data_IF_995860950930
#
_entry.id   IF_995860950930
#
_cell.length_a   1.000
_cell.length_b   1.000
_cell.length_c   1.000
_cell.angle_alpha   90.00
_cell.angle_beta   90.00
_cell.angle_gamma   90.00
#
_symmetry.space_group_name_H-M   'P 1'
#
loop_
_entity.id
_entity.type
_entity.pdbx_description
1 polymer ?
#
# COMPACT_ATOMS: atom_id res chain seq x y z
N UNK A 1 51.83 -48.06 9.95
CA UNK A 1 52.08 -49.99 9.70
C UNK A 1 50.81 -49.98 9.25
N UNK A 2 50.34 -50.14 8.01
CA UNK A 2 50.66 -51.15 6.58
C UNK A 2 49.18 -51.84 7.10
N UNK A 3 48.78 -51.97 5.79
CA UNK A 3 47.97 -53.40 5.52
C UNK A 3 46.74 -52.53 4.54
N UNK A 4 46.40 -52.73 3.07
CA UNK A 4 45.42 -53.09 2.51
C UNK A 4 46.38 -54.08 1.51
N UNK A 5 45.45 -54.83 0.31
CA UNK A 5 44.07 -55.29 0.16
C UNK A 5 43.92 -56.84 -0.39
N UNK A 6 42.04 -57.33 -0.64
CA UNK A 6 42.41 -57.94 -2.22
C UNK A 6 40.46 -58.40 -2.06
N UNK A 7 40.16 -57.88 -3.05
CA UNK A 7 39.90 -58.50 -4.22
C UNK A 7 38.39 -59.49 -4.13
N UNK A 8 37.29 -58.65 -4.90
CA UNK A 8 36.59 -59.47 -6.65
C UNK A 8 36.70 -60.45 -6.66
N UNK A 9 35.55 -60.31 -7.29
CA UNK A 9 34.27 -61.50 -8.08
C UNK A 9 32.95 -62.04 -7.06
N UNK A 10 31.93 -62.08 -8.44
CA UNK A 10 31.97 -61.61 -9.67
C UNK A 10 30.41 -62.40 -9.46
N UNK A 11 29.27 -61.63 -10.78
CA UNK A 11 28.31 -62.78 -11.02
C UNK A 11 27.33 -62.75 -10.41
N UNK A 12 25.81 -62.16 -10.44
CA UNK A 12 24.90 -61.97 -11.31
C UNK A 12 24.31 -63.47 -11.79
N UNK A 13 22.94 -63.07 -12.26
CA UNK A 13 22.17 -63.74 -12.80
C UNK A 13 21.01 -64.96 -11.52
N UNK A 14 19.97 -65.36 -11.95
CA UNK A 14 18.85 -64.36 -12.85
C UNK A 14 17.48 -64.90 -12.37
N UNK A 15 16.48 -63.88 -11.96
CA UNK A 15 15.01 -64.02 -12.89
C UNK A 15 14.88 -65.17 -13.29
N UNK A 16 13.41 -64.89 -12.95
CA UNK A 16 12.49 -65.32 -13.48
C UNK A 16 11.01 -64.93 -12.90
N UNK A 17 10.41 -63.70 -13.36
CA UNK A 17 9.33 -63.20 -14.23
C UNK A 17 8.18 -63.87 -14.50
N UNK A 18 6.97 -63.13 -14.79
CA UNK A 18 7.17 -62.18 -16.30
C UNK A 18 5.44 -62.35 -15.95
N UNK A 19 4.63 -60.90 -17.24
CA UNK A 19 5.10 -60.77 -18.32
C UNK A 19 4.13 -59.48 -18.08
N UNK A 20 4.71 -57.53 -18.33
CA UNK A 20 4.44 -57.47 -20.07
C UNK A 20 3.55 -57.13 -20.45
N UNK A 21 3.19 -55.87 -21.14
CA UNK A 21 3.49 -54.75 -21.47
C UNK A 21 2.70 -54.29 -22.65
N UNK A 22 2.55 -52.62 -22.72
CA UNK A 22 3.17 -52.26 -24.03
C UNK A 22 1.88 -50.42 -23.65
N UNK A 23 3.02 -49.62 -24.50
CA UNK A 23 2.40 -48.53 -24.87
C UNK A 23 2.59 -47.34 -23.82
N UNK A 24 3.81 -46.46 -23.82
CA UNK A 24 4.21 -45.73 -25.15
C UNK A 24 4.26 -44.14 -24.50
N UNK A 25 4.77 -42.96 -24.16
CA UNK A 25 6.19 -42.59 -25.05
C UNK A 25 6.33 -41.24 -24.26
N UNK A 26 7.58 -40.96 -23.93
CA UNK A 26 8.88 -40.09 -24.01
C UNK A 26 8.77 -38.83 -23.21
N UNK A 27 9.70 -38.66 -22.20
CA UNK A 27 10.73 -38.25 -22.27
C UNK A 27 11.06 -36.55 -22.13
N UNK A 28 11.69 -35.71 -20.96
CA UNK A 28 12.72 -35.87 -20.46
C UNK A 28 12.72 -34.55 -19.55
N UNK A 29 14.02 -34.93 -18.37
CA UNK A 29 14.10 -33.86 -17.56
C UNK A 29 15.23 -33.18 -18.22
N UNK A 30 15.32 -31.85 -17.82
CA UNK A 30 16.34 -30.77 -18.38
C UNK A 30 16.28 -29.81 -17.69
N UNK A 31 17.19 -29.87 -16.49
CA UNK A 31 17.43 -28.30 -15.16
C UNK A 31 17.30 -26.93 -16.13
N UNK A 32 16.99 -25.94 -15.89
CA UNK A 32 17.01 -24.45 -15.34
C UNK A 32 16.52 -23.96 -14.98
N UNK A 33 16.66 -22.88 -13.80
CA UNK A 33 16.96 -21.82 -13.43
C UNK A 33 15.12 -20.93 -13.80
N UNK A 34 14.41 -20.44 -12.43
CA UNK A 34 13.79 -19.47 -12.42
C UNK A 34 12.84 -19.18 -12.58
N UNK A 35 12.16 -18.99 -11.06
CA UNK A 35 10.75 -18.80 -10.79
C UNK A 35 10.77 -18.48 -8.93
N UNK A 36 11.50 -17.15 -9.03
CA UNK A 36 11.35 -16.45 -7.67
C UNK A 36 10.53 -15.14 -7.84
N UNK A 37 8.94 -15.64 -7.71
CA UNK A 37 8.06 -14.64 -7.62
C UNK A 37 7.79 -13.94 -6.36
N UNK A 38 8.58 -12.72 -6.18
CA UNK A 38 8.82 -12.43 -5.36
C UNK A 38 9.43 -10.69 -5.75
N UNK A 39 8.89 -9.97 -7.11
CA UNK A 39 9.07 -9.04 -7.24
C UNK A 39 8.22 -8.08 -7.55
N UNK A 40 7.27 -8.38 -7.01
CA UNK A 40 5.66 -7.33 -7.27
C UNK A 40 5.68 -6.40 -5.99
N UNK A 41 5.31 -6.69 -5.01
CA UNK A 41 5.23 -6.34 -3.71
C UNK A 41 6.56 -5.77 -3.02
N UNK A 42 7.51 -6.72 -2.74
CA UNK A 42 8.76 -5.42 -2.39
C UNK A 42 8.76 -4.89 -3.32
N UNK A 43 9.07 -4.44 -4.49
CA UNK A 43 9.05 -3.57 -5.67
C UNK A 43 8.03 -2.16 -5.49
N UNK A 44 6.95 -2.65 -4.80
CA UNK A 44 6.20 -1.63 -4.71
C UNK A 44 6.10 -0.89 -3.12
N UNK A 45 6.23 -1.50 -2.58
CA UNK A 45 6.80 -1.15 -0.97
C UNK A 45 8.24 -0.05 -1.39
N UNK A 46 9.30 -0.43 -1.91
CA UNK A 46 10.50 0.05 -1.68
C UNK A 46 10.62 1.10 -2.53
N UNK A 47 9.86 1.35 -3.63
CA UNK A 47 9.50 2.63 -4.52
C UNK A 47 8.58 3.56 -3.98
N UNK A 48 8.11 3.53 -2.79
CA UNK A 48 7.34 3.99 -2.17
C UNK A 48 8.39 4.86 -1.10
N UNK A 49 9.13 4.26 -0.75
CA UNK A 49 10.43 4.76 0.25
C UNK A 49 11.26 5.77 -0.37
N UNK A 50 11.38 5.60 -2.05
CA UNK A 50 12.29 6.65 -2.54
C UNK A 50 11.78 7.92 -3.59
N UNK A 51 10.43 8.28 -3.23
CA UNK A 51 10.02 8.88 -4.09
C UNK A 51 10.37 10.41 -3.59
N UNK A 52 10.41 11.40 -3.65
CA UNK A 52 10.67 12.42 -3.18
C UNK A 52 9.67 13.44 -2.95
N UNK A 53 9.16 13.65 -1.66
CA UNK A 53 8.14 13.86 -0.97
C UNK A 53 7.52 15.40 -1.37
N UNK A 54 7.29 15.62 -2.91
CA UNK A 54 7.68 16.99 -3.65
C UNK A 54 6.50 17.83 -2.99
N UNK A 55 6.51 19.07 -2.53
CA UNK A 55 5.72 19.67 -2.19
C UNK A 55 5.88 21.32 -3.28
N UNK A 56 4.76 22.12 -2.62
CA UNK A 56 4.54 23.64 -3.58
C UNK A 56 5.84 24.25 -3.53
N UNK A 57 6.69 24.01 -1.95
CA UNK A 57 8.01 24.67 -1.84
C UNK A 57 9.32 24.07 -2.47
N UNK A 58 9.11 23.08 -3.26
CA UNK A 58 9.97 22.13 -3.15
C UNK A 58 10.61 23.27 -4.69
N UNK A 59 12.00 23.16 -5.00
CA UNK A 59 12.55 24.00 -5.70
C UNK A 59 12.67 23.59 -7.13
N UNK A 60 12.99 24.42 -7.88
CA UNK A 60 12.63 24.31 -9.79
C UNK A 60 14.17 23.44 -10.14
N UNK A 61 14.94 24.02 -9.31
CA UNK A 61 16.70 23.22 -9.78
C UNK A 61 15.91 22.15 -9.42
N UNK A 62 15.49 21.43 -8.20
CA UNK A 62 15.64 20.15 -7.69
C UNK A 62 14.84 19.38 -8.41
N UNK A 63 13.60 19.90 -9.48
CA UNK A 63 12.82 19.13 -10.01
C UNK A 63 13.45 19.03 -11.87
N UNK A 64 14.13 19.94 -12.25
CA UNK A 64 15.23 20.06 -13.54
C UNK A 64 16.16 19.04 -13.26
N UNK A 65 17.22 19.37 -12.57
CA UNK A 65 18.65 18.78 -12.36
C UNK A 65 18.54 17.51 -11.23
N UNK A 66 17.67 17.32 -10.22
CA UNK A 66 17.82 16.41 -9.34
C UNK A 66 17.32 14.24 -9.88
N UNK A 67 17.78 14.07 -9.46
CA UNK A 67 17.64 12.88 -9.66
C UNK A 67 18.00 11.90 -10.67
N UNK A 68 18.97 12.31 -11.65
CA UNK A 68 19.49 11.86 -12.51
C UNK A 68 20.83 10.82 -12.31
N UNK A 69 20.72 9.47 -13.04
CA UNK A 69 22.58 9.18 -12.70
C UNK A 69 23.37 10.01 -13.35
N UNK A 70 24.55 10.37 -12.75
CA UNK A 70 25.39 11.12 -14.04
C UNK A 70 26.38 10.49 -14.21
N UNK A 71 25.98 9.62 -15.45
CA UNK A 71 26.24 8.55 -16.16
C UNK A 71 27.80 9.75 -17.09
N UNK A 72 27.59 11.20 -17.43
CA UNK A 72 28.43 11.83 -18.24
C UNK A 72 29.89 12.29 -17.40
N UNK A 73 29.69 11.75 -16.12
CA UNK A 73 30.74 12.10 -14.89
C UNK A 73 31.87 10.68 -15.35
N UNK A 74 31.23 10.04 -15.64
CA UNK A 74 32.44 8.66 -15.64
C UNK A 74 33.67 8.95 -17.03
N UNK A 75 34.75 8.33 -16.66
CA UNK A 75 36.13 8.61 -17.34
C UNK A 75 35.56 7.84 -18.33
N UNK A 76 35.87 8.46 -19.98
CA UNK A 76 36.49 7.91 -21.22
C UNK A 76 36.77 6.44 -21.43
N UNK A 77 37.81 5.98 -20.25
CA UNK A 77 37.99 4.75 -20.58
C UNK A 77 37.33 4.02 -19.52
N UNK A 78 36.67 4.20 -18.57
CA UNK A 78 35.47 2.94 -17.77
C UNK A 78 34.49 3.06 -18.94
N UNK A 79 33.77 4.55 -19.87
CA UNK A 79 33.00 4.37 -20.80
C UNK A 79 33.69 3.33 -22.13
N UNK A 80 34.70 3.06 -22.13
CA UNK A 80 34.84 2.34 -23.17
C UNK A 80 34.95 0.92 -23.07
N UNK A 81 36.13 0.58 -21.83
CA UNK A 81 35.79 -0.97 -21.18
C UNK A 81 34.19 -1.50 -21.40
N UNK A 82 33.55 -0.49 -20.37
CA UNK A 82 32.15 -1.04 -20.39
C UNK A 82 31.43 -1.01 -21.69
N UNK A 83 31.77 -0.62 -22.52
CA UNK A 83 31.08 -0.82 -23.94
C UNK A 83 32.00 -1.63 -25.20
N UNK A 84 33.13 -1.61 -25.46
CA UNK A 84 33.98 -1.85 -26.05
C UNK A 84 35.35 -3.28 -25.84
N UNK A 85 34.96 -3.37 -24.44
CA UNK A 85 35.79 -4.46 -23.61
C UNK A 85 36.90 -3.88 -22.80
N UNK A 86 37.77 -4.92 -22.74
CA UNK A 86 39.21 -4.36 -21.68
C UNK A 86 40.16 -4.01 -22.74
N UNK A 87 40.42 -4.11 -24.34
CA UNK A 87 41.04 -3.89 -25.11
C UNK A 87 41.48 -2.13 -25.55
N UNK A 88 39.94 -1.98 -25.43
CA UNK A 88 39.79 -0.54 -25.87
C UNK A 88 40.24 0.74 -25.04
N UNK A 89 41.39 1.63 -25.16
CA UNK A 89 41.09 2.38 -23.98
C UNK A 89 42.46 3.18 -24.80
N UNK A 90 41.99 4.66 -23.83
CA UNK A 90 43.18 6.13 -24.31
C UNK A 90 44.25 5.84 -23.66
N UNK A 91 45.07 6.88 -23.69
CA UNK A 91 46.10 6.75 -22.74
C UNK A 91 45.69 7.45 -21.35
N UNK A 92 46.33 7.68 -20.31
CA UNK A 92 45.83 8.43 -19.36
C UNK A 92 45.90 9.92 -19.11
N UNK A 93 46.74 10.84 -20.09
CA UNK A 93 46.58 11.86 -20.28
C UNK A 93 45.21 12.55 -21.11
N UNK A 94 44.33 11.60 -21.53
CA UNK A 94 43.34 11.73 -22.54
C UNK A 94 42.00 11.62 -22.46
N UNK A 95 42.52 10.74 -20.70
CA UNK A 95 41.01 9.66 -20.07
C UNK A 95 40.29 10.74 -19.10
N UNK A 96 39.36 11.91 -19.98
CA UNK A 96 38.79 12.45 -19.61
C UNK A 96 37.47 12.25 -19.26
N UNK A 97 36.44 12.64 -18.58
CA UNK A 97 34.81 12.79 -18.56
C UNK A 97 34.29 12.82 -19.40
N UNK A 98 33.69 12.03 -19.74
CA UNK A 98 32.41 11.63 -20.87
C UNK A 98 31.83 13.52 -21.20
N UNK A 99 31.85 14.48 -20.28
CA UNK A 99 31.23 15.36 -19.99
C UNK A 99 32.56 15.74 -21.52
N UNK A 100 33.49 16.03 -20.85
CA UNK A 100 34.56 16.69 -21.78
C UNK A 100 34.43 16.55 -23.14
N UNK A 101 34.69 14.87 -23.50
CA UNK A 101 35.09 14.12 -24.35
C UNK A 101 33.96 14.77 -25.56
N UNK A 102 32.44 14.50 -25.25
CA UNK A 102 31.46 14.66 -26.12
C UNK A 102 31.42 16.34 -26.41
N UNK A 103 32.22 17.31 -25.65
CA UNK A 103 32.13 18.41 -26.40
C UNK A 103 33.13 18.64 -27.59
N UNK A 104 34.37 17.64 -27.71
CA UNK A 104 35.09 17.83 -28.95
C UNK A 104 35.76 16.07 -28.95
N UNK A 105 35.60 15.09 -29.33
CA UNK A 105 36.05 14.16 -29.07
C UNK A 105 37.16 14.02 -29.96
N UNK A 106 37.53 14.84 -31.17
CA UNK A 106 38.76 14.96 -31.88
C UNK A 106 39.94 15.09 -31.25
N UNK A 107 40.10 15.80 -29.92
CA UNK A 107 41.05 16.12 -29.20
C UNK A 107 41.43 15.30 -28.41
N UNK A 108 40.67 14.03 -28.12
CA UNK A 108 41.21 12.97 -26.68
C UNK A 108 40.95 11.85 -28.03
N UNK A 109 40.51 11.71 -28.88
CA UNK A 109 40.96 10.20 -29.96
C UNK A 109 41.42 10.64 -30.77
N UNK A 110 42.71 9.91 -31.08
CA UNK A 110 43.74 10.55 -32.56
C UNK A 110 43.20 9.19 -33.57
N UNK A 111 43.00 8.20 -33.28
CA UNK A 111 42.43 6.74 -34.13
C UNK A 111 41.12 7.05 -34.22
N UNK A 112 41.04 7.49 -35.66
CA UNK A 112 39.67 7.72 -36.18
C UNK A 112 38.76 6.47 -36.40
N UNK A 113 39.38 5.35 -36.25
CA UNK A 113 38.24 4.01 -36.69
C UNK A 113 37.85 3.49 -35.59
N UNK A 114 38.66 4.12 -34.34
CA UNK A 114 38.35 3.92 -33.04
C UNK A 114 36.97 4.93 -32.23
N UNK A 115 37.31 6.54 -32.94
CA UNK A 115 36.58 8.08 -32.88
C UNK A 115 35.17 7.27 -33.18
N UNK A 116 35.48 6.79 -35.00
CA UNK A 116 33.74 6.27 -35.54
C UNK A 116 33.00 5.37 -34.67
N UNK A 117 33.43 4.47 -33.93
CA UNK A 117 33.29 3.68 -33.65
C UNK A 117 32.80 3.73 -31.90
N UNK A 118 33.09 4.75 -31.53
CA UNK A 118 32.71 5.26 -30.15
C UNK A 118 31.19 6.15 -30.57
N UNK A 119 31.63 7.13 -32.04
CA UNK A 119 30.70 7.94 -31.97
C UNK A 119 29.20 7.05 -32.74
N UNK A 120 29.41 5.89 -32.90
CA UNK A 120 28.30 5.23 -33.47
C UNK A 120 27.98 4.18 -32.01
N UNK A 121 28.14 4.31 -31.50
CA UNK A 121 27.48 3.68 -30.14
C UNK A 121 26.14 4.48 -29.59
N UNK A 122 25.40 3.16 -29.72
CA UNK A 122 23.68 3.91 -28.58
C UNK A 122 24.47 4.55 -27.47
N UNK A 123 24.68 3.69 -26.53
CA UNK A 123 25.66 4.33 -25.31
C UNK A 123 26.12 5.58 -25.62
N UNK A 124 26.69 6.33 -26.38
CA UNK A 124 27.57 6.91 -27.00
C UNK A 124 26.26 8.45 -27.36
N UNK A 125 25.35 7.80 -28.01
CA UNK A 125 24.40 9.04 -28.90
C UNK A 125 23.77 8.98 -27.58
N UNK A 126 23.02 8.15 -26.66
CA UNK A 126 22.24 8.37 -25.28
C UNK A 126 23.08 9.24 -24.54
N UNK A 127 24.15 9.42 -24.08
CA UNK A 127 25.02 10.42 -22.86
C UNK A 127 24.99 11.60 -23.87
N UNK A 128 25.21 11.78 -25.18
CA UNK A 128 25.03 12.76 -26.03
C UNK A 128 23.71 13.25 -25.74
N UNK A 129 23.23 13.07 -25.54
CA UNK A 129 21.08 13.55 -25.63
C UNK A 129 21.32 13.97 -24.05
N UNK A 130 21.73 13.14 -22.85
CA UNK A 130 21.48 13.84 -21.67
C UNK A 130 21.96 14.68 -21.56
N UNK A 131 23.32 14.86 -22.28
CA UNK A 131 24.02 16.57 -22.04
C UNK A 131 23.73 17.34 -22.37
N UNK A 132 23.35 16.98 -23.83
CA UNK A 132 22.48 18.38 -24.24
C UNK A 132 21.08 18.72 -23.76
N UNK A 133 20.19 17.89 -23.11
CA UNK A 133 18.90 17.60 -22.37
C UNK A 133 19.27 18.79 -21.01
N UNK A 134 20.48 18.37 -20.11
CA UNK A 134 20.92 18.76 -19.17
C UNK A 134 21.23 20.34 -19.25
N UNK A 135 22.00 20.59 -20.26
CA UNK A 135 22.01 21.82 -21.02
C UNK A 135 20.86 22.59 -20.94
N UNK A 136 19.78 22.47 -21.51
CA UNK A 136 18.69 22.68 -21.67
C UNK A 136 18.31 23.21 -20.20
N UNK A 137 18.17 22.32 -19.30
CA UNK A 137 17.20 22.51 -18.19
C UNK A 137 18.40 22.97 -17.46
N UNK A 138 19.60 23.43 -17.27
CA UNK A 138 20.25 24.66 -16.76
C UNK A 138 20.02 25.71 -17.02
N UNK A 139 19.95 26.21 -18.08
CA UNK A 139 19.66 27.31 -19.00
C UNK A 139 18.17 27.46 -18.54
N UNK A 140 17.69 26.74 -18.43
CA UNK A 140 15.76 27.61 -18.12
C UNK A 140 16.01 27.67 -16.32
N UNK A 141 16.73 26.80 -15.79
CA UNK A 141 17.26 27.41 -14.18
C UNK A 141 17.32 28.57 -14.53
N UNK A 142 18.34 28.74 -14.87
CA UNK A 142 18.98 30.21 -14.76
C UNK A 142 18.20 31.07 -15.23
N UNK A 143 17.48 31.69 -15.91
CA UNK A 143 16.62 31.94 -16.90
C UNK A 143 15.28 31.89 -15.67
N UNK A 144 14.75 31.00 -15.05
CA UNK A 144 13.49 30.92 -14.00
C UNK A 144 13.89 31.76 -12.47
N UNK A 145 14.97 31.60 -12.44
CA UNK A 145 15.89 32.57 -11.67
C UNK A 145 15.84 34.11 -11.40
N UNK A 146 16.53 34.56 -12.77
CA UNK A 146 16.85 35.82 -13.06
C UNK A 146 14.92 36.45 -12.98
N UNK A 147 14.06 35.42 -13.50
CA UNK A 147 12.69 35.82 -13.46
C UNK A 147 12.09 36.05 -12.16
N UNK A 148 13.14 35.22 -11.14
CA UNK A 148 12.13 35.51 -9.69
C UNK A 148 11.59 34.01 -9.07
N UNK A 149 11.57 33.04 -10.16
CA UNK A 149 11.11 31.67 -9.92
C UNK A 149 11.96 30.64 -9.76
N UNK A 150 11.75 30.16 -8.38
CA UNK A 150 12.47 29.09 -7.41
C UNK A 150 11.91 28.19 -7.10
N UNK A 151 10.45 28.42 -6.90
CA UNK A 151 9.86 27.02 -5.94
C UNK A 151 8.79 26.62 -7.15
N UNK A 152 8.14 26.03 -6.78
CA UNK A 152 6.92 25.24 -7.88
C UNK A 152 5.32 25.85 -7.62
N UNK A 153 5.57 26.99 -6.38
CA UNK A 153 3.78 27.39 -6.20
C UNK A 153 4.49 28.57 -7.43
N UNK A 154 5.53 29.35 -7.14
CA UNK A 154 5.71 30.06 -8.14
C UNK A 154 5.64 29.78 -9.43
N UNK A 155 6.06 29.10 -9.68
CA UNK A 155 5.94 28.54 -11.13
C UNK A 155 4.83 27.83 -11.82
N UNK A 156 3.66 27.69 -10.43
CA UNK A 156 1.93 27.63 -11.09
C UNK A 156 1.86 28.71 -11.59
N UNK A 157 1.98 30.29 -11.05
CA UNK A 157 1.64 31.43 -10.92
C UNK A 157 2.45 32.16 -12.31
N UNK A 158 3.32 31.55 -12.59
CA UNK A 158 4.09 32.31 -13.80
C UNK A 158 3.68 32.06 -14.77
N UNK A 159 3.73 33.70 -15.59
CA UNK A 159 2.92 34.25 -16.90
C UNK A 159 3.94 33.41 -18.12
N UNK A 160 5.59 33.80 -17.94
CA UNK A 160 6.38 33.79 -19.21
C UNK A 160 6.53 32.28 -19.19
N UNK A 161 5.79 31.26 -19.12
CA UNK A 161 5.95 29.94 -19.24
C UNK A 161 6.59 29.65 -20.76
N UNK A 162 5.79 29.94 -21.95
CA UNK A 162 6.22 29.84 -23.00
C UNK A 162 7.50 30.18 -23.63
N UNK A 163 7.83 31.18 -22.97
CA UNK A 163 9.54 31.49 -23.27
C UNK A 163 10.58 30.52 -22.58
N UNK A 164 10.07 29.55 -21.73
CA UNK A 164 10.87 28.90 -21.12
C UNK A 164 10.78 27.37 -22.49
N UNK A 165 12.44 26.78 -22.41
CA UNK A 165 12.66 25.46 -23.01
C UNK A 165 11.51 24.55 -22.70
N UNK A 166 10.72 24.14 -24.14
CA UNK A 166 9.66 23.14 -24.07
C UNK A 166 9.71 22.20 -23.16
N UNK A 167 10.71 21.08 -23.02
CA UNK A 167 11.49 20.08 -22.28
C UNK A 167 11.12 20.61 -20.74
N UNK A 168 11.95 21.56 -20.28
CA UNK A 168 11.97 21.90 -18.48
C UNK A 168 10.36 22.39 -18.38
N UNK A 169 9.79 23.29 -19.19
CA UNK A 169 7.97 23.57 -19.58
C UNK A 169 7.29 22.10 -19.24
N UNK A 170 7.79 20.69 -19.92
CA UNK A 170 7.04 19.62 -20.05
C UNK A 170 7.26 18.78 -18.42
N UNK A 171 8.65 18.81 -18.32
CA UNK A 171 8.93 18.58 -16.68
C UNK A 171 8.39 19.20 -15.44
N UNK A 172 8.02 20.30 -16.05
CA UNK A 172 7.82 21.47 -14.50
C UNK A 172 6.00 21.13 -14.30
N UNK A 173 5.63 20.89 -15.28
CA UNK A 173 4.01 20.36 -15.59
C UNK A 173 3.55 19.56 -14.92
N UNK A 174 4.51 18.29 -15.61
CA UNK A 174 4.21 17.08 -14.99
C UNK A 174 4.45 16.83 -13.50
N UNK A 175 5.11 17.37 -12.85
CA UNK A 175 5.66 17.37 -11.19
C UNK A 175 4.37 18.52 -10.49
N UNK A 176 4.01 19.28 -11.02
CA UNK A 176 2.90 20.38 -10.90
C UNK A 176 1.62 19.68 -10.53
N UNK A 177 1.26 18.91 -11.74
CA UNK A 177 0.10 18.28 -11.52
C UNK A 177 0.15 16.79 -10.70
N UNK A 178 1.11 16.05 -10.46
CA UNK A 178 1.07 14.94 -9.49
C UNK A 178 1.01 16.13 -8.19
N UNK A 179 2.37 16.89 -7.49
CA UNK A 179 1.54 17.24 -6.19
C UNK A 179 0.23 17.83 -5.98
N UNK A 180 -0.08 18.82 -7.08
CA UNK A 180 -1.67 18.81 -7.10
C UNK A 180 -2.39 17.66 -6.88
N UNK A 181 -2.60 16.55 -7.09
CA UNK A 181 -3.55 15.43 -7.29
C UNK A 181 -3.29 15.08 -5.97
N UNK A 182 -1.64 14.77 -5.35
CA UNK A 182 -1.62 14.17 -4.04
C UNK A 182 -2.01 15.00 -2.88
N UNK A 183 -1.96 16.38 -3.09
CA UNK A 183 -2.58 17.53 -2.04
C UNK A 183 -3.85 17.06 -1.96
N UNK A 184 -4.29 17.05 -3.34
CA UNK A 184 -6.23 16.98 -3.44
C UNK A 184 -6.56 15.89 -2.55
N UNK A 185 -5.73 14.63 -3.06
CA UNK A 185 -5.89 13.05 -1.90
C UNK A 185 -5.70 13.51 -0.79
N UNK A 186 -4.68 14.19 -0.14
CA UNK A 186 -4.63 14.14 1.35
C UNK A 186 -5.53 14.92 2.08
N UNK A 187 -5.92 16.02 1.01
CA UNK A 187 -6.97 16.89 1.60
C UNK A 187 -8.68 16.12 1.89
N UNK A 188 -8.63 15.37 0.88
CA UNK A 188 -10.20 14.24 0.58
C UNK A 188 -10.18 13.68 2.00
N UNK A 189 -8.85 12.87 2.13
CA UNK A 189 -8.54 11.75 3.28
C UNK A 189 -9.16 12.80 4.72
N UNK A 190 -8.04 13.50 4.69
CA UNK A 190 -8.63 14.52 5.83
C UNK A 190 -9.71 14.58 5.96
N UNK A 191 -10.68 15.37 5.24
CA UNK A 191 -11.83 15.41 5.40
C UNK A 191 -12.97 14.32 5.71
N UNK A 192 -12.24 13.40 4.99
CA UNK A 192 -12.93 11.94 5.39
C UNK A 192 -13.12 11.25 6.70
N UNK A 193 -11.36 11.56 7.31
CA UNK A 193 -11.27 11.62 8.76
C UNK A 193 -12.10 12.19 9.74
N UNK A 194 -11.59 13.35 9.41
CA UNK A 194 -12.72 14.44 10.09
C UNK A 194 -14.09 14.06 10.45
N UNK A 195 -14.58 13.65 9.23
CA UNK A 195 -16.13 13.84 9.17
C UNK A 195 -16.56 12.27 9.83
N UNK A 196 -16.06 11.18 9.88
CA UNK A 196 -15.44 10.12 10.54
C UNK A 196 -15.49 10.34 12.16
N UNK A 197 -14.84 10.94 12.41
CA UNK A 197 -14.59 11.56 14.06
C UNK A 197 -15.07 12.17 13.81
N UNK A 198 -15.97 13.02 13.64
CA UNK A 198 -17.50 13.76 13.96
C UNK A 198 -18.41 13.59 14.18
N UNK A 199 -18.53 12.19 13.33
CA UNK A 199 -19.24 11.19 13.07
C UNK A 199 -19.89 10.15 14.36
N UNK A 200 -18.45 9.48 14.59
CA UNK A 200 -17.88 8.91 15.72
C UNK A 200 -18.51 9.60 17.15
N UNK A 201 -17.81 10.97 17.51
CA UNK A 201 -18.41 11.39 18.80
C UNK A 201 -19.68 11.81 18.63
N UNK A 202 -20.22 11.65 17.72
CA UNK A 202 -21.81 11.97 17.68
C UNK A 202 -22.79 11.29 18.06
N UNK A 203 -22.68 10.18 17.14
CA UNK A 203 -22.60 8.38 17.83
C UNK A 203 -22.78 8.73 19.26
N UNK A 204 -21.70 8.41 19.51
CA UNK A 204 -21.50 8.52 21.44
C UNK A 204 -22.67 9.31 22.07
N UNK A 205 -22.20 10.34 21.40
CA UNK A 205 -23.51 11.45 22.61
C UNK A 205 -25.13 11.04 22.50
N UNK A 206 -25.40 10.31 21.35
CA UNK A 206 -27.05 10.10 21.03
C UNK A 206 -27.40 8.91 21.48
N UNK A 207 -26.37 7.94 21.66
CA UNK A 207 -26.04 6.25 22.38
C UNK A 207 -26.47 7.20 24.03
N UNK A 208 -25.49 7.70 24.60
CA UNK A 208 -24.96 8.05 25.97
C UNK A 208 -26.69 8.55 26.28
N UNK A 209 -27.11 9.62 25.36
CA UNK A 209 -28.90 10.05 25.68
C UNK A 209 -29.74 9.22 25.59
N UNK A 210 -29.71 8.04 24.51
CA UNK A 210 -30.95 7.26 24.04
C UNK A 210 -30.50 6.37 25.35
N UNK A 211 -29.91 5.77 25.89
CA UNK A 211 -29.52 4.99 26.84
C UNK A 211 -29.51 5.40 27.98
N UNK A 212 -29.71 6.67 28.47
CA UNK A 212 -29.84 7.75 29.31
C UNK A 212 -28.58 7.36 30.81
N UNK A 213 -27.44 6.77 29.95
CA UNK A 213 -25.91 6.80 30.69
C UNK A 213 -26.12 5.23 31.51
N UNK A 214 -27.27 4.20 31.17
CA UNK A 214 -27.30 3.39 32.26
C UNK A 214 -26.18 1.84 31.12
N UNK A 215 -25.77 1.41 32.19
CA UNK A 215 -25.24 0.28 31.43
C UNK A 215 -26.13 -0.83 30.92
N UNK A 216 -25.41 -0.92 29.42
CA UNK A 216 -26.34 -1.70 28.48
C UNK A 216 -26.04 -3.41 29.32
N UNK A 217 -27.07 -3.46 29.69
CA UNK A 217 -27.73 -4.73 29.81
C UNK A 217 -27.40 -6.24 28.68
N UNK A 218 -27.86 -5.48 27.16
CA UNK A 218 -27.30 -6.48 26.46
C UNK A 218 -26.36 -6.94 25.85
N UNK A 219 -24.84 -6.13 26.77
CA UNK A 219 -23.24 -6.17 26.74
C UNK A 219 -22.99 -7.30 28.01
N UNK A 220 -23.70 -7.59 28.70
CA UNK A 220 -24.01 -8.62 29.73
C UNK A 220 -23.01 -9.97 29.16
N UNK A 221 -22.00 -10.53 29.93
CA UNK A 221 -21.90 -12.00 29.76
C UNK A 221 -22.92 -12.34 30.05
N UNK A 222 -23.25 -14.05 29.43
CA UNK A 222 -24.14 -14.98 29.73
C UNK A 222 -23.90 -15.47 30.97
N UNK A 223 -22.64 -15.77 31.03
CA UNK A 223 -22.12 -16.58 32.49
C UNK A 223 -22.24 -16.01 33.52
N UNK A 224 -21.96 -14.21 33.27
CA UNK A 224 -22.16 -13.51 34.69
C UNK A 224 -23.56 -13.20 34.84
N UNK A 225 -24.91 -13.39 33.72
CA UNK A 225 -26.36 -13.36 34.16
C UNK A 225 -26.80 -14.38 34.74
N UNK A 226 -26.04 -16.14 34.46
CA UNK A 226 -26.08 -17.17 34.61
C UNK A 226 -25.54 -17.41 36.19
N UNK A 227 -24.74 -16.88 36.18
CA UNK A 227 -24.17 -17.16 37.76
C UNK A 227 -25.06 -16.00 38.82
N UNK A 228 -26.06 -14.89 38.77
CA UNK A 228 -26.28 -13.85 39.28
C UNK A 228 -27.48 -14.50 39.26
N UNK A 229 -28.28 -14.79 38.43
CA UNK A 229 -30.03 -14.64 38.20
C UNK A 229 -30.52 -16.54 38.23
N UNK A 230 -29.27 -17.18 37.92
CA UNK A 230 -29.87 -18.37 37.77
C UNK A 230 -29.05 -19.58 38.40
N UNK A 231 -28.13 -19.14 39.87
CA UNK A 231 -27.67 -19.95 40.95
C UNK A 231 -26.26 -20.96 39.85
N UNK A 232 -26.19 -20.39 38.77
CA UNK A 232 -24.88 -21.21 37.73
C UNK A 232 -25.48 -22.18 37.08
N UNK A 233 -26.84 -22.19 37.17
CA UNK A 233 -27.23 -23.28 35.97
C UNK A 233 -27.17 -23.12 34.87
N UNK A 234 -26.72 -23.67 33.78
CA UNK A 234 -26.07 -23.54 32.34
C UNK A 234 -25.25 -23.39 32.19
N UNK A 235 -24.23 -22.90 33.37
CA UNK A 235 -22.99 -22.23 32.68
C UNK A 235 -21.93 -23.24 32.01
N UNK A 236 -21.48 -22.70 30.60
CA UNK A 236 -20.47 -23.64 30.19
C UNK A 236 -19.06 -22.78 30.24
N UNK A 237 -18.16 -23.29 30.36
CA UNK A 237 -16.88 -22.97 29.55
C UNK A 237 -16.71 -22.33 28.64
N UNK A 238 -17.82 -22.99 27.34
CA UNK A 238 -17.87 -22.07 26.14
C UNK A 238 -18.24 -21.32 25.92
N UNK A 239 -18.89 -20.70 26.75
CA UNK A 239 -19.92 -19.61 26.66
C UNK A 239 -19.80 -18.25 27.15
N UNK A 240 -18.38 -18.38 28.31
CA UNK A 240 -17.36 -17.33 28.86
C UNK A 240 -17.61 -15.98 28.09
N UNK A 241 -17.97 -15.58 26.57
CA UNK A 241 -17.72 -14.53 25.71
C UNK A 241 -18.62 -14.46 25.11
N UNK A 242 -19.62 -15.12 25.47
CA UNK A 242 -20.99 -14.74 24.81
C UNK A 242 -22.12 -13.67 25.46
N UNK A 243 -22.19 -12.65 24.58
CA UNK A 243 -23.07 -11.35 25.31
C UNK A 243 -24.52 -11.74 25.31
N UNK A 244 -25.25 -11.07 26.00
CA UNK A 244 -26.56 -11.47 26.29
C UNK A 244 -27.58 -11.29 24.79
N UNK A 245 -27.10 -10.24 24.16
CA UNK A 245 -28.01 -9.59 22.37
C UNK A 245 -27.76 -11.10 22.02
N UNK A 246 -26.71 -12.07 22.08
CA UNK A 246 -26.48 -12.86 20.72
C UNK A 246 -26.63 -14.42 21.63
N UNK A 247 -26.96 -14.42 22.59
CA UNK A 247 -28.02 -15.41 23.38
C UNK A 247 -29.20 -15.56 22.97
N UNK A 248 -29.75 -14.25 23.48
CA UNK A 248 -31.31 -14.13 23.37
C UNK A 248 -31.76 -13.92 21.66
N UNK A 249 -30.97 -14.09 20.74
CA UNK A 249 -31.30 -14.10 19.17
C UNK A 249 -31.56 -15.56 19.20
N UNK A 250 -30.74 -16.76 20.00
CA UNK A 250 -31.15 -18.10 19.58
C UNK A 250 -30.14 -19.02 20.70
N UNK A 251 -31.38 -19.01 21.95
CA UNK A 251 -30.55 -19.52 23.17
C UNK A 251 -30.04 -21.22 23.14
N UNK A 252 -30.57 -21.56 22.09
CA UNK A 252 -30.97 -22.99 22.05
C UNK A 252 -29.37 -23.66 21.30
N UNK A 253 -28.82 -22.30 20.75
CA UNK A 253 -27.55 -22.44 20.13
C UNK A 253 -26.33 -22.84 21.32
N UNK A 254 -26.91 -21.91 22.29
CA UNK A 254 -25.42 -21.81 23.60
C UNK A 254 -26.15 -22.44 24.90
N UNK A 255 -27.38 -23.18 24.77
CA UNK A 255 -27.83 -24.19 25.90
C UNK A 255 -28.47 -25.12 25.34
N UNK A 256 -27.65 -26.49 25.29
CA UNK A 256 -27.91 -27.41 24.44
C UNK A 256 -28.72 -28.54 25.56
N UNK A 257 -29.01 -28.31 26.37
CA UNK A 257 -29.78 -28.88 27.43
C UNK A 257 -31.31 -28.35 27.20
N UNK A 258 -32.38 -29.11 26.99
CA UNK A 258 -33.44 -28.58 26.67
C UNK A 258 -34.17 -28.48 27.99
N UNK A 259 -33.77 -29.14 28.96
CA UNK A 259 -34.20 -29.44 30.27
C UNK A 259 -34.09 -28.21 31.05
N UNK A 260 -32.41 -27.87 30.95
CA UNK A 260 -31.82 -26.60 31.84
C UNK A 260 -32.20 -25.17 31.06
N UNK A 261 -32.71 -25.52 29.70
CA UNK A 261 -32.92 -24.10 29.23
C UNK A 261 -34.64 -24.01 29.27
N UNK A 262 -35.31 -25.35 29.54
CA UNK A 262 -36.69 -24.65 29.68
C UNK A 262 -36.73 -24.13 31.48
N UNK A 263 -35.90 -24.93 32.13
CA UNK A 263 -36.08 -23.91 33.78
C UNK A 263 -35.40 -22.31 33.99
N UNK A 264 -34.44 -22.06 32.78
CA UNK A 264 -34.30 -20.87 32.74
C UNK A 264 -34.87 -20.26 32.16
N UNK A 265 -35.49 -20.73 31.14
CA UNK A 265 -36.68 -19.85 30.16
C UNK A 265 -38.20 -19.30 31.26
N UNK A 266 -37.99 -20.70 32.39
CA UNK A 266 -39.15 -20.15 33.31
C UNK A 266 -39.23 -19.25 34.46
N UNK A 267 -37.99 -18.98 34.41
CA UNK A 267 -38.31 -17.64 35.74
C UNK A 267 -38.02 -16.26 35.03
N UNK A 268 -38.89 -15.17 35.79
CA UNK A 268 -39.41 -14.06 35.86
C UNK A 268 -38.03 -13.00 35.36
N UNK A 269 -37.00 -13.72 35.94
CA UNK A 269 -35.49 -12.88 35.28
C UNK A 269 -35.07 -12.95 33.92
N UNK A 270 -35.48 -14.52 33.52
CA UNK A 270 -35.78 -14.85 32.03
C UNK A 270 -36.08 -13.64 31.26
N UNK A 271 -37.47 -13.55 31.52
CA UNK A 271 -38.66 -12.84 30.74
C UNK A 271 -38.17 -11.14 30.85
N UNK A 272 -37.62 -11.05 32.23
CA UNK A 272 -37.23 -9.15 32.44
C UNK A 272 -35.78 -9.12 31.63
N UNK A 273 -34.76 -10.03 31.85
CA UNK A 273 -33.56 -9.51 30.89
C UNK A 273 -33.81 -9.71 29.21
N UNK A 274 -34.82 -10.60 29.01
CA UNK A 274 -35.17 -10.72 27.56
C UNK A 274 -35.48 -9.55 26.83
N UNK A 275 -36.42 -9.29 27.71
CA UNK A 275 -37.13 -7.62 27.20
C UNK A 275 -36.64 -6.40 27.33
N UNK A 276 -35.71 -6.55 28.64
CA UNK A 276 -34.59 -5.44 28.25
C UNK A 276 -33.76 -5.46 27.02
N UNK A 277 -33.03 -6.34 26.89
CA UNK A 277 -31.93 -6.64 25.19
C UNK A 277 -32.77 -6.14 24.42
N UNK A 278 -34.02 -6.99 24.11
CA UNK A 278 -34.74 -6.39 22.72
C UNK A 278 -34.83 -4.87 22.76
N UNK A 279 -35.74 -4.81 23.91
CA UNK A 279 -35.37 -2.96 23.95
C UNK A 279 -34.00 -2.23 23.72
N UNK A 280 -33.31 -2.59 24.39
CA UNK A 280 -31.29 -1.67 23.82
C UNK A 280 -31.73 -2.37 22.48
N UNK A 281 -31.66 -3.09 21.87
CA UNK A 281 -31.64 -3.66 20.33
C UNK A 281 -31.69 -3.09 19.70
N UNK A 282 -33.08 -2.75 19.51
CA UNK A 282 -34.35 -1.57 19.09
C UNK A 282 -33.98 -0.13 19.18
N UNK A 283 -33.49 -0.16 20.05
CA UNK A 283 -32.56 1.73 20.40
C UNK A 283 -31.68 1.83 20.07
N UNK A 284 -30.86 0.98 19.75
CA UNK A 284 -29.04 0.98 18.32
C UNK A 284 -29.92 0.45 17.28
N UNK A 285 -30.92 -0.11 17.07
CA UNK A 285 -31.26 -0.14 14.86
C UNK A 285 -31.88 1.41 15.11
N UNK A 286 -32.15 2.08 16.00
CA UNK A 286 -32.98 3.71 15.93
C UNK A 286 -31.61 4.24 15.88
N UNK A 287 -30.73 4.24 16.45
CA UNK A 287 -29.56 5.18 16.22
C UNK A 287 -28.96 4.56 15.23
N UNK A 288 -28.53 3.58 14.46
CA UNK A 288 -28.58 2.73 13.04
C UNK A 288 -29.35 3.86 12.10
N UNK A 289 -30.55 3.59 12.19
CA UNK A 289 -31.41 4.63 11.37
C UNK A 289 -31.20 6.15 10.94
N UNK A 290 -30.90 6.73 11.94
CA UNK A 290 -30.77 8.11 11.99
C UNK A 290 -29.00 8.58 11.65
N UNK A 291 -28.45 7.76 11.92
CA UNK A 291 -26.99 7.51 11.37
C UNK A 291 -26.98 7.08 9.92
N UNK A 292 -27.92 6.98 9.15
CA UNK A 292 -28.21 6.52 7.95
C UNK A 292 -29.10 7.78 6.96
N UNK A 293 -29.69 8.58 8.08
CA UNK A 293 -30.06 9.68 7.42
C UNK A 293 -29.14 11.28 8.01
N UNK A 294 -28.13 11.16 8.55
CA UNK A 294 -27.53 11.77 8.70
C UNK A 294 -27.20 12.74 10.25
N UNK A 295 -28.61 12.42 10.75
CA UNK A 295 -28.83 12.75 12.11
C UNK A 295 -27.80 12.15 13.42
N UNK A 296 -26.62 12.74 14.30
CA UNK A 296 -25.97 12.90 14.77
C UNK A 296 -25.63 13.49 16.27
N UNK A 297 -26.67 14.35 16.40
CA UNK A 297 -26.65 15.61 17.55
C UNK A 297 -28.24 15.57 17.87
N UNK A 298 -28.73 16.17 18.88
CA UNK A 298 -29.61 16.48 19.50
C UNK A 298 -30.58 17.35 19.04
N UNK A 299 -29.81 18.60 18.03
CA UNK A 299 -30.09 20.04 17.82
C UNK A 299 -30.56 18.91 16.42
N UNK A 300 -30.01 18.31 15.46
CA UNK A 300 -30.30 18.17 14.28
C UNK A 300 -31.31 16.62 14.23
N UNK A 301 -31.71 16.00 15.44
CA UNK A 301 -32.75 15.41 16.05
C UNK A 301 -33.78 16.48 16.39
N UNK A 302 -33.96 17.03 16.92
CA UNK A 302 -35.20 18.63 16.69
C UNK A 302 -35.45 19.07 15.71
N UNK A 303 -34.82 19.25 14.32
CA UNK A 303 -35.01 19.40 13.23
C UNK A 303 -35.19 18.85 12.07
N UNK A 304 -35.47 17.55 12.41
CA UNK A 304 -35.30 15.62 11.93
C UNK A 304 -36.94 15.68 12.45
N UNK A 305 -37.23 15.39 13.63
CA UNK A 305 -38.60 15.42 13.60
C UNK A 305 -39.67 16.28 13.64
N UNK A 306 -39.38 17.38 13.64
CA UNK A 306 -39.84 17.99 12.50
C UNK A 306 -40.30 17.73 10.96
N UNK A 307 -39.51 17.35 10.41
CA UNK A 307 -39.50 17.30 9.13
C UNK A 307 -40.29 15.53 8.72
N UNK A 308 -40.43 14.58 9.32
CA UNK A 308 -40.21 13.44 9.33
C UNK A 308 -41.12 12.15 9.91
N UNK A 309 -42.16 11.53 10.13
CA UNK A 309 -42.89 10.28 10.42
C UNK A 309 -42.15 9.31 10.57
N UNK A 310 -40.92 9.47 11.30
CA UNK A 310 -39.68 8.00 11.83
C UNK A 310 -40.52 7.98 13.38
N UNK A 311 -41.43 6.61 13.16
CA UNK A 311 -41.48 5.71 14.67
C UNK A 311 -40.07 5.03 14.81
N UNK A 312 -40.22 5.87 15.90
CA UNK A 312 -38.77 5.09 16.42
C UNK A 312 -39.33 4.37 17.79
N UNK A 313 -38.61 3.34 18.01
CA UNK A 313 -38.94 2.44 19.32
C UNK A 313 -38.82 3.19 20.65
N UNK A 314 -37.94 4.28 20.78
CA UNK A 314 -38.05 5.35 22.32
C UNK A 314 -39.43 5.73 22.50
N UNK A 315 -39.80 4.76 23.30
CA UNK A 315 -40.92 5.21 24.35
C UNK A 315 -40.70 6.77 24.32
N UNK A 316 -41.92 7.60 23.83
CA UNK A 316 -42.49 8.95 24.49
C UNK A 316 -42.90 8.87 25.84
N UNK A 317 -42.17 9.22 26.90
CA UNK A 317 -42.66 9.90 28.08
C UNK A 317 -42.74 11.17 28.04
#
# INVERSE_FOLDING_TARGET
>A
MSGRPESVQGGNVESQSSNVSQGGRRRARSEFEGDTDHSSTTRRRLEGMRRPQWTMRSTVKDFLLGGRTLSYKMRLNDFLRSNLGDTAAVDEDHNVTMEAFVQDPDAYVQDQQLLEEILNLAAYQELKRELEERKILWEAVYKLHHEGVYFLDQWRDYEGKDTVAPLARRNLNRVLTQVLREERREAEERARRDKQQIMFNLCAKIEDLLFRGRVRVMDIKLNDFLTLEMEGRGILRANRNVLLRDFFIDPTRYIHDAGVLGEIQAADAYAGMEGAVRDEMGLEEDVRKLHHKGVFSLGQWKGFKRQNTVTLHAREN
#
